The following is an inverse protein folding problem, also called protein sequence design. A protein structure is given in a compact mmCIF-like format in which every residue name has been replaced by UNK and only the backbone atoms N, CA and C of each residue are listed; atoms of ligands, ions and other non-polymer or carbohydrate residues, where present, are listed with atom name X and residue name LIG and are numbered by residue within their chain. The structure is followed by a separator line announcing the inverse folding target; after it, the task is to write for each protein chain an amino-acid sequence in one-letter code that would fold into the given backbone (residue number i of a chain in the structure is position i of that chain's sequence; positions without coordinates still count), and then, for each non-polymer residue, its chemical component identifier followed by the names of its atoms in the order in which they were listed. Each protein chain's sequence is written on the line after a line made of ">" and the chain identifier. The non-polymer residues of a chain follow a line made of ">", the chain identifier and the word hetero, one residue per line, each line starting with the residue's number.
data_IF_394980252301
#
_entry.id   IF_394980252301
#
_cell.length_a   1.000
_cell.length_b   1.000
_cell.length_c   1.000
_cell.angle_alpha   90.00
_cell.angle_beta   90.00
_cell.angle_gamma   90.00
#
_symmetry.space_group_name_H-M   'P 1'
#
loop_
_entity.id
_entity.type
_entity.pdbx_description
1 polymer ?
#
# COMPACT_ATOMS: atom_id res chain seq x y z
N UNK A 1 3.78 45.22 -5.89
CA UNK A 1 3.53 44.55 -4.95
C UNK A 1 1.89 44.43 -4.62
N UNK A 2 1.02 45.99 -4.80
CA UNK A 2 -0.03 46.07 -5.57
C UNK A 2 -0.32 45.64 -7.15
N UNK A 3 -1.12 45.11 -7.05
CA UNK A 3 -1.02 44.50 -8.69
C UNK A 3 -1.39 43.16 -8.99
N UNK A 4 -0.74 42.16 -8.50
CA UNK A 4 -0.42 40.49 -8.88
C UNK A 4 -1.40 40.05 -7.66
N UNK A 5 -2.34 39.23 -8.06
CA UNK A 5 -2.90 37.84 -7.40
C UNK A 5 -1.80 37.10 -7.08
N UNK A 6 -1.72 36.68 -5.78
CA UNK A 6 -0.98 35.83 -4.71
C UNK A 6 -1.61 34.97 -4.10
N UNK A 7 -0.98 33.81 -3.85
CA UNK A 7 -1.38 32.75 -3.29
C UNK A 7 -1.18 33.02 -1.75
N UNK A 8 -1.27 33.38 -1.05
CA UNK A 8 -0.75 33.15 0.60
C UNK A 8 -0.21 32.33 1.44
N UNK A 9 -1.97 30.97 1.15
CA UNK A 9 -1.81 30.10 1.98
C UNK A 9 -2.12 28.87 0.78
N UNK A 10 -1.60 27.80 1.36
CA UNK A 10 -2.14 26.14 0.25
C UNK A 10 -3.46 26.26 1.29
N UNK A 11 -4.95 25.99 0.19
CA UNK A 11 -6.36 25.54 0.31
C UNK A 11 -6.39 24.34 -0.10
N UNK A 12 -6.77 23.48 0.89
CA UNK A 12 -7.77 22.26 -0.37
C UNK A 12 -9.06 22.47 -1.47
N UNK A 13 -8.88 22.23 -2.55
CA UNK A 13 -9.77 22.86 -3.34
C UNK A 13 -10.96 21.91 -3.50
N UNK A 14 -10.55 20.75 -3.32
CA UNK A 14 -12.00 19.75 -3.52
C UNK A 14 -10.89 18.38 -2.47
N UNK A 15 -11.86 17.22 -2.17
CA UNK A 15 -11.90 15.97 -1.73
C UNK A 15 -12.16 14.98 -2.74
N UNK A 16 -11.56 13.83 -2.60
CA UNK A 16 -11.76 12.65 -3.10
C UNK A 16 -13.20 12.28 -3.33
N UNK A 17 -13.69 12.53 -4.65
CA UNK A 17 -15.34 12.12 -4.87
C UNK A 17 -15.76 12.94 -4.67
N UNK A 18 -15.73 14.44 -4.65
CA UNK A 18 -16.57 15.36 -4.86
C UNK A 18 -16.54 15.78 -6.10
N UNK A 19 -17.73 16.39 -6.27
CA UNK A 19 -17.83 16.78 -8.32
C UNK A 19 -17.32 18.23 -7.89
N UNK A 20 -15.58 18.40 -8.75
CA UNK A 20 -15.61 19.44 -9.11
C UNK A 20 -16.78 20.24 -10.09
N UNK A 21 -16.50 21.91 -9.33
CA UNK A 21 -17.27 22.91 -10.11
C UNK A 21 -16.80 23.72 -11.12
N UNK A 22 -17.49 24.11 -11.59
CA UNK A 22 -17.59 24.72 -13.20
C UNK A 22 -15.99 26.15 -12.42
N UNK A 23 -16.81 26.90 -11.15
CA UNK A 23 -15.70 28.16 -10.93
C UNK A 23 -14.48 27.47 -10.46
N UNK A 24 -14.08 26.47 -9.62
CA UNK A 24 -13.12 25.79 -9.11
C UNK A 24 -12.11 24.98 -10.67
N UNK A 25 -12.56 24.56 -11.36
CA UNK A 25 -12.28 23.83 -12.61
C UNK A 25 -11.12 25.39 -13.64
N UNK A 26 -11.80 26.31 -13.38
CA UNK A 26 -11.93 27.50 -14.26
C UNK A 26 -10.54 28.10 -13.55
N UNK A 27 -10.68 28.16 -12.30
CA UNK A 27 -9.70 28.84 -11.67
C UNK A 27 -8.82 27.99 -11.65
N UNK A 28 -8.69 26.49 -11.71
CA UNK A 28 -7.39 25.52 -11.76
C UNK A 28 -6.30 25.98 -13.21
N UNK A 29 -7.73 26.19 -14.36
CA UNK A 29 -6.96 26.44 -15.74
C UNK A 29 -6.32 27.62 -15.93
N UNK A 30 -6.68 28.47 -15.57
CA UNK A 30 -6.36 29.85 -15.01
C UNK A 30 -4.93 30.04 -14.37
N UNK A 31 -4.77 28.90 -13.75
CA UNK A 31 -3.43 29.05 -12.60
C UNK A 31 -2.51 27.81 -13.46
N UNK A 32 -2.48 27.70 -14.60
CA UNK A 32 -1.84 26.05 -15.14
C UNK A 32 -1.78 24.97 -14.78
N UNK A 33 -2.54 24.90 -13.73
CA UNK A 33 -2.94 23.24 -12.88
C UNK A 33 -3.60 22.56 -12.96
N UNK A 34 -3.00 21.47 -13.24
CA UNK A 34 -3.22 19.99 -13.85
C UNK A 34 -3.70 18.86 -13.01
N UNK A 35 -4.83 18.57 -11.67
CA UNK A 35 -4.17 17.48 -11.03
C UNK A 35 -4.73 16.17 -10.88
N UNK A 36 -5.36 15.88 -12.52
CA UNK A 36 -5.31 14.81 -12.76
C UNK A 36 -5.00 14.44 -14.46
N UNK A 37 -4.97 13.30 -14.55
CA UNK A 37 -3.54 12.37 -15.29
C UNK A 37 -4.79 11.89 -15.84
N UNK A 38 -5.22 11.98 -17.36
CA UNK A 38 -6.43 11.67 -18.08
C UNK A 38 -5.33 10.29 -18.77
N UNK A 39 -6.14 9.26 -19.09
CA UNK A 39 -5.82 8.06 -18.71
C UNK A 39 -6.71 7.23 -18.99
N UNK A 40 -6.69 5.55 -19.38
CA UNK A 40 -7.86 4.58 -19.46
C UNK A 40 -7.56 3.88 -18.34
N UNK A 41 -8.42 3.89 -17.59
CA UNK A 41 -9.02 2.96 -16.11
C UNK A 41 -9.03 1.62 -16.39
N UNK A 42 -7.90 0.69 -16.39
CA UNK A 42 -8.77 -0.46 -16.18
C UNK A 42 -9.95 -1.35 -15.84
N UNK A 43 -11.14 -1.72 -15.94
CA UNK A 43 -11.82 -1.71 -14.88
C UNK A 43 -12.16 -3.61 -14.94
N UNK A 44 -11.77 -4.44 -15.55
CA UNK A 44 -11.20 -5.81 -15.80
C UNK A 44 -10.68 -5.96 -16.48
N UNK A 45 -10.18 -7.17 -16.18
CA UNK A 45 -8.70 -7.72 -16.88
C UNK A 45 -9.01 -9.43 -16.90
N UNK A 46 -8.96 -10.00 -18.08
CA UNK A 46 -9.45 -11.26 -18.56
C UNK A 46 -7.90 -12.21 -18.67
N UNK A 47 -7.51 -13.13 -17.85
CA UNK A 47 -6.27 -14.00 -18.66
C UNK A 47 -6.30 -15.18 -18.41
N UNK A 48 -6.42 -16.12 -19.33
CA UNK A 48 -6.70 -17.61 -19.01
C UNK A 48 -7.77 -18.41 -18.38
N UNK A 49 -8.79 -17.81 -18.75
CA UNK A 49 -9.96 -18.32 -18.28
C UNK A 49 -10.41 -17.72 -17.07
N UNK A 50 -9.78 -16.82 -16.39
CA UNK A 50 -9.70 -15.68 -15.25
C UNK A 50 -9.98 -14.42 -15.29
N UNK A 51 -10.90 -13.79 -14.77
CA UNK A 51 -11.13 -12.15 -14.38
C UNK A 51 -10.78 -11.51 -12.91
N UNK A 52 -10.15 -10.91 -14.11
CA UNK A 52 -9.24 -10.37 -12.28
C UNK A 52 -9.47 -8.49 -11.90
N UNK A 53 -9.92 -8.59 -11.18
CA UNK A 53 -10.30 -6.64 -11.01
C UNK A 53 -8.37 -6.21 -11.19
N UNK A 54 -8.55 -5.00 -11.27
CA UNK A 54 -7.22 -3.78 -11.64
C UNK A 54 -6.23 -3.88 -9.94
N UNK A 55 -7.00 -4.77 -9.12
CA UNK A 55 -6.18 -4.17 -8.19
C UNK A 55 -5.16 -5.48 -7.94
N UNK A 56 -5.67 -6.43 -8.26
CA UNK A 56 -4.55 -7.61 -8.39
C UNK A 56 -2.91 -7.07 -9.28
N UNK A 57 -3.22 -6.36 -10.49
CA UNK A 57 -2.12 -5.86 -10.94
C UNK A 57 -1.21 -4.76 -9.94
N UNK A 58 -1.73 -4.34 -8.70
CA UNK A 58 -1.10 -3.51 -7.80
C UNK A 58 -0.46 -4.00 -6.99
N UNK A 59 0.33 -5.64 -7.04
CA UNK A 59 0.72 -5.99 -5.70
C UNK A 59 2.67 -5.63 -5.96
N UNK A 60 3.19 -5.02 -4.45
CA UNK A 60 4.03 -4.36 -3.93
C UNK A 60 5.23 -5.49 -3.78
N UNK A 61 6.04 -5.75 -4.12
CA UNK A 61 7.25 -6.75 -3.98
C UNK A 61 7.51 -6.65 -2.06
N UNK A 62 6.62 -5.43 -1.41
CA UNK A 62 6.62 -5.09 0.31
C UNK A 62 5.33 -5.92 0.90
N UNK A 63 4.67 -6.34 -0.03
CA UNK A 63 3.46 -6.80 0.67
C UNK A 63 3.93 -8.45 0.56
N UNK A 64 4.36 -8.64 -0.35
CA UNK A 64 4.73 -10.18 -0.65
C UNK A 64 5.61 -10.42 0.72
N UNK A 65 7.05 -9.57 0.49
CA UNK A 65 7.73 -10.00 1.71
C UNK A 65 6.79 -10.12 3.10
N UNK A 66 5.80 -9.01 3.63
CA UNK A 66 5.36 -8.92 4.64
C UNK A 66 4.69 -10.28 4.95
N UNK A 67 3.72 -10.78 3.77
CA UNK A 67 2.80 -12.05 4.03
C UNK A 67 3.97 -13.31 4.20
N UNK A 68 5.16 -13.19 3.74
CA UNK A 68 5.88 -13.91 3.42
C UNK A 68 6.40 -14.35 5.33
N UNK A 69 7.25 -13.37 5.39
CA UNK A 69 7.44 -13.34 6.91
C UNK A 69 6.81 -13.39 7.82
N UNK A 70 5.57 -13.38 7.89
CA UNK A 70 4.34 -13.59 8.83
C UNK A 70 4.18 -14.86 8.62
N UNK A 71 4.29 -15.89 7.25
CA UNK A 71 4.10 -16.95 7.33
C UNK A 71 5.49 -17.37 7.85
N UNK A 72 6.57 -17.61 7.55
CA UNK A 72 7.59 -18.07 8.57
C UNK A 72 7.82 -17.96 9.87
N UNK A 73 6.96 -16.63 10.50
CA UNK A 73 6.91 -17.06 11.86
C UNK A 73 6.12 -17.64 12.31
N UNK A 74 4.87 -17.67 11.77
CA UNK A 74 4.07 -19.06 12.44
C UNK A 74 4.60 -20.31 12.38
N UNK A 75 5.27 -20.47 10.86
CA UNK A 75 5.82 -21.72 10.83
C UNK A 75 7.15 -21.96 12.46
N UNK A 76 7.98 -20.93 12.60
CA UNK A 76 8.96 -21.37 13.48
C UNK A 76 8.18 -21.21 15.15
N UNK A 77 6.97 -20.45 15.11
CA UNK A 77 6.36 -20.86 16.44
C UNK A 77 5.24 -22.30 16.58
N UNK A 78 5.19 -22.83 15.27
CA UNK A 78 4.49 -24.21 15.23
C UNK A 78 5.46 -25.19 15.96
N UNK A 79 6.72 -24.96 15.18
CA UNK A 79 7.92 -25.52 15.13
C UNK A 79 8.15 -25.84 17.04
N UNK A 80 8.22 -24.49 17.16
CA UNK A 80 9.08 -24.51 18.47
C UNK A 80 7.63 -25.33 19.51
N UNK A 81 6.31 -24.75 19.66
CA UNK A 81 5.39 -25.65 20.47
C UNK A 81 5.35 -26.98 20.19
N UNK A 82 5.95 -27.83 19.28
CA UNK A 82 5.68 -28.99 18.91
C UNK A 82 7.24 -29.56 19.27
N UNK A 83 8.25 -28.73 19.70
CA UNK A 83 9.41 -29.22 20.14
C UNK A 83 10.57 -29.91 18.70
N UNK A 84 9.72 -29.86 17.16
CA UNK A 84 9.91 -30.47 16.12
C UNK A 84 11.70 -29.21 15.56
N UNK A 85 12.53 -29.36 15.59
CA UNK A 85 13.29 -28.61 15.02
C UNK A 85 13.51 -28.42 13.16
N UNK A 86 12.86 -27.62 13.23
CA UNK A 86 12.99 -26.65 11.95
C UNK A 86 13.92 -26.09 11.35
N UNK A 87 14.20 -25.90 10.25
CA UNK A 87 14.85 -24.91 10.01
C UNK A 87 14.98 -23.22 10.35
N UNK A 88 13.54 -22.90 10.74
CA UNK A 88 12.87 -21.95 11.10
C UNK A 88 13.09 -21.65 12.62
N UNK A 89 12.67 -23.02 13.39
CA UNK A 89 12.48 -22.80 15.17
C UNK A 89 13.93 -23.70 15.72
N UNK A 90 15.10 -23.72 15.07
CA UNK A 90 16.10 -24.45 15.55
C UNK A 90 16.90 -23.59 16.64
N UNK A 91 16.77 -21.78 15.74
CA UNK A 91 17.43 -20.74 16.91
C UNK A 91 16.52 -20.53 17.78
N UNK A 92 15.71 -20.29 17.41
CA UNK A 92 14.10 -20.09 18.94
C UNK A 92 14.86 -21.40 20.04
N UNK A 93 14.40 -22.74 19.63
CA UNK A 93 14.70 -23.51 20.56
C UNK A 93 15.82 -23.65 21.13
N UNK A 94 16.89 -23.52 20.61
CA UNK A 94 18.01 -23.36 21.81
C UNK A 94 17.75 -21.99 22.52
N UNK A 95 17.77 -20.89 22.14
CA UNK A 95 17.47 -19.49 23.17
C UNK A 95 16.57 -20.16 24.06
N UNK A 96 15.32 -20.73 23.72
CA UNK A 96 14.26 -21.07 24.80
C UNK A 96 14.95 -21.82 25.93
N UNK A 97 15.81 -22.92 25.36
CA UNK A 97 16.14 -24.01 26.06
C UNK A 97 17.33 -23.23 27.39
N UNK A 98 18.03 -22.26 27.49
CA UNK A 98 18.67 -21.40 27.52
C UNK A 98 17.94 -20.58 28.99
N UNK A 99 17.09 -20.11 28.28
CA UNK A 99 15.93 -19.27 29.34
C UNK A 99 15.16 -20.06 30.44
N UNK A 100 15.16 -21.57 29.99
CA UNK A 100 14.41 -22.57 30.98
C UNK A 100 15.43 -22.95 31.87
N UNK A 101 16.88 -22.52 31.99
CA UNK A 101 17.28 -23.73 32.69
C UNK A 101 18.24 -22.10 33.69
N UNK A 102 18.36 -20.82 33.08
CA UNK A 102 18.28 -19.72 33.90
C UNK A 102 17.34 -19.17 34.74
#
# INVERSE_FOLDING_TARGET
>A
IKGDINILTKQKICTTGDKVGVSEAKLLNMLDISPFFYGMILENCYDSGSVFPPSVLNVTTATLLAHFGTGLSTIASIGLALGIPNKASVVHSIVNGFKMVF
#
